data_IF_082086361275
#
_entry.id   IF_082086361275
#
_cell.length_a   1.000
_cell.length_b   1.000
_cell.length_c   1.000
_cell.angle_alpha   90.00
_cell.angle_beta   90.00
_cell.angle_gamma   90.00
#
_symmetry.space_group_name_H-M   'P 1'
#
loop_
_entity.id
_entity.type
_entity.pdbx_description
1 polymer ?
#
# COMPACT_ATOMS: atom_id res chain seq x y z
N UNK A 1 18.15 -17.52 2.24
CA UNK A 1 19.28 -18.43 1.71
C UNK A 1 18.62 -17.95 0.20
N UNK A 2 17.53 -18.63 -0.28
CA UNK A 2 17.17 -18.69 -1.57
C UNK A 2 17.26 -17.79 -2.23
N UNK A 3 17.51 -16.64 -1.70
CA UNK A 3 17.77 -14.92 -2.71
C UNK A 3 19.11 -14.48 -3.06
N UNK A 4 19.88 -15.37 -1.80
CA UNK A 4 21.04 -15.34 -1.89
C UNK A 4 21.47 -16.62 -3.62
N UNK A 5 21.15 -17.71 -2.99
CA UNK A 5 21.28 -18.55 -4.05
C UNK A 5 20.91 -18.62 -5.74
N UNK A 6 19.84 -17.60 -6.06
CA UNK A 6 19.15 -17.03 -7.17
C UNK A 6 19.79 -15.79 -7.38
N UNK A 7 20.79 -15.06 -6.84
CA UNK A 7 21.27 -13.66 -6.70
C UNK A 7 22.53 -13.78 -7.89
N UNK A 8 22.05 -12.69 -8.82
CA UNK A 8 23.09 -12.70 -10.36
C UNK A 8 24.58 -12.25 -9.96
N UNK A 9 24.76 -11.71 -8.47
CA UNK A 9 26.28 -11.41 -8.38
C UNK A 9 26.16 -11.34 -7.24
N UNK A 10 26.92 -12.30 -6.49
CA UNK A 10 26.85 -12.84 -4.88
C UNK A 10 27.87 -11.25 -4.41
N UNK A 11 28.99 -10.97 -4.82
CA UNK A 11 29.93 -10.88 -4.34
C UNK A 11 29.89 -8.94 -4.89
N UNK A 12 28.60 -8.15 -5.31
CA UNK A 12 28.51 -7.14 -5.30
C UNK A 12 27.07 -6.65 -4.63
N UNK A 13 27.09 -7.80 -3.27
CA UNK A 13 25.54 -7.76 -2.63
C UNK A 13 26.49 -6.28 -1.81
N UNK A 14 25.22 -5.44 -1.68
CA UNK A 14 25.60 -4.14 -0.39
C UNK A 14 24.87 -4.63 0.96
N UNK A 15 25.98 -4.55 1.73
CA UNK A 15 25.46 -5.31 3.47
C UNK A 15 25.06 -4.17 3.88
N UNK A 16 25.29 -3.11 3.39
CA UNK A 16 24.56 -1.32 3.99
C UNK A 16 23.15 -1.58 3.99
N UNK A 17 22.50 -2.07 2.58
CA UNK A 17 21.39 -1.75 1.86
C UNK A 17 20.28 -3.08 2.72
N UNK A 18 20.95 -4.42 2.64
CA UNK A 18 20.44 -5.62 2.81
C UNK A 18 19.80 -5.44 4.19
N UNK A 19 21.29 -5.10 5.21
CA UNK A 19 21.09 -5.37 6.56
C UNK A 19 19.95 -3.99 7.31
N UNK A 20 19.80 -2.62 6.33
CA UNK A 20 19.11 -1.85 7.07
C UNK A 20 17.35 -2.56 6.63
N UNK A 21 17.61 -2.99 5.34
CA UNK A 21 15.91 -3.57 4.54
C UNK A 21 15.46 -4.36 5.57
N UNK A 22 16.21 -5.45 6.09
CA UNK A 22 16.28 -6.62 7.06
C UNK A 22 15.65 -5.79 8.43
N UNK A 23 16.49 -4.86 8.65
CA UNK A 23 16.63 -4.38 10.35
C UNK A 23 15.63 -3.62 10.24
N UNK A 24 15.22 -2.58 9.50
CA UNK A 24 13.97 -1.97 9.60
C UNK A 24 12.49 -3.20 9.80
N UNK A 25 12.40 -3.57 9.03
CA UNK A 25 11.36 -4.75 8.95
C UNK A 25 11.17 -5.62 10.28
N UNK A 26 12.21 -5.91 10.54
CA UNK A 26 12.47 -7.08 12.14
C UNK A 26 11.91 -5.66 13.08
N UNK A 27 12.71 -4.61 12.95
CA UNK A 27 11.85 -3.69 13.68
C UNK A 27 10.41 -3.28 14.14
N UNK A 28 10.41 -2.98 12.67
CA UNK A 28 8.55 -2.56 13.03
C UNK A 28 7.86 -3.99 13.09
N UNK A 29 8.15 -5.04 12.85
CA UNK A 29 8.07 -6.05 13.46
C UNK A 29 7.60 -6.39 14.61
N UNK A 30 8.78 -6.39 15.51
CA UNK A 30 8.72 -6.10 16.92
C UNK A 30 8.23 -4.99 17.50
N UNK A 31 8.33 -3.99 16.85
CA UNK A 31 7.70 -2.53 17.47
C UNK A 31 5.99 -2.87 17.50
N UNK A 32 5.12 -3.43 16.78
CA UNK A 32 3.73 -3.55 15.97
C UNK A 32 2.93 -4.80 17.04
N UNK A 33 3.83 -5.93 17.31
CA UNK A 33 3.56 -7.10 17.55
C UNK A 33 4.10 -7.40 18.67
N UNK A 34 4.76 -7.28 19.54
CA UNK A 34 5.40 -7.60 20.63
C UNK A 34 5.19 -6.26 21.62
N UNK A 35 5.55 -4.78 21.23
CA UNK A 35 5.42 -3.45 22.28
C UNK A 35 4.30 -3.23 22.51
N UNK A 36 3.88 -3.52 23.77
CA UNK A 36 2.86 -2.67 24.68
C UNK A 36 1.95 -1.72 23.70
N UNK A 37 2.66 -0.98 23.38
CA UNK A 37 2.25 0.31 22.40
C UNK A 37 1.70 -0.15 21.25
N UNK A 38 2.21 -1.09 20.44
CA UNK A 38 1.66 -1.65 19.10
C UNK A 38 0.08 -1.73 18.86
N UNK A 39 -0.53 -1.99 19.59
CA UNK A 39 -1.84 -3.21 20.20
C UNK A 39 -2.77 -1.40 20.00
N UNK A 40 -2.82 -0.64 21.24
CA UNK A 40 -3.48 0.80 20.91
C UNK A 40 -3.38 1.73 19.98
N UNK A 41 -1.86 1.12 19.15
CA UNK A 41 -1.27 2.00 17.98
C UNK A 41 -2.45 1.79 16.75
N UNK A 42 -2.41 0.66 16.73
CA UNK A 42 -3.09 -0.32 15.80
C UNK A 42 -4.65 -0.40 15.78
N UNK A 43 -5.11 -0.36 16.88
CA UNK A 43 -5.89 -0.58 17.22
C UNK A 43 -7.13 0.94 17.06
N UNK A 44 -6.39 2.27 16.97
CA UNK A 44 -6.78 3.59 16.23
C UNK A 44 -7.06 3.42 14.89
N UNK A 45 -5.81 2.89 13.97
CA UNK A 45 -5.97 2.58 12.82
C UNK A 45 -7.09 1.93 12.35
N UNK A 46 -7.45 0.92 12.31
CA UNK A 46 -8.54 -0.39 12.75
C UNK A 46 -9.72 0.24 12.67
N UNK A 47 -9.89 1.30 13.43
CA UNK A 47 -10.89 2.21 13.75
C UNK A 47 -11.32 3.15 12.77
N UNK A 48 -9.95 4.00 12.27
CA UNK A 48 -10.20 4.77 11.16
C UNK A 48 -10.19 4.50 9.98
N UNK A 49 -9.79 2.96 9.52
CA UNK A 49 -10.19 2.04 8.39
C UNK A 49 -11.39 1.68 8.32
N UNK A 50 -12.04 1.21 9.38
CA UNK A 50 -13.35 0.90 9.77
C UNK A 50 -14.30 1.86 9.43
N UNK A 51 -14.21 3.05 9.89
CA UNK A 51 -14.93 4.29 9.89
C UNK A 51 -15.08 4.51 8.44
N UNK A 52 -13.71 4.79 7.45
CA UNK A 52 -13.95 4.95 5.98
C UNK A 52 -14.70 3.87 5.27
N UNK A 53 -14.66 2.54 5.61
CA UNK A 53 -15.56 1.66 5.07
C UNK A 53 -16.67 1.62 5.34
N UNK A 54 -17.50 2.03 6.53
CA UNK A 54 -18.54 2.62 6.93
C UNK A 54 -19.51 3.33 5.93
N UNK A 55 -18.61 4.43 5.62
CA UNK A 55 -19.11 5.39 4.40
C UNK A 55 -19.30 5.17 2.93
N UNK A 56 -18.21 4.07 2.89
CA UNK A 56 -18.38 3.30 1.85
C UNK A 56 -19.68 2.25 1.61
N UNK A 57 -20.30 1.67 2.42
CA UNK A 57 -21.09 0.98 3.23
C UNK A 57 -22.29 1.62 2.74
N UNK A 58 -22.42 3.21 3.06
CA UNK A 58 -23.46 3.84 3.32
C UNK A 58 -23.82 4.38 1.60
N UNK A 59 -22.70 4.10 0.99
CA UNK A 59 -22.44 4.63 -0.40
C UNK A 59 -23.22 3.21 -1.17
N UNK A 60 -22.84 2.49 -0.61
CA UNK A 60 -22.84 1.05 -1.36
C UNK A 60 -24.58 0.89 -1.09
N UNK A 61 -25.27 0.56 0.11
CA UNK A 61 -26.46 0.70 0.47
C UNK A 61 -27.44 2.11 -0.76
N UNK A 62 -26.73 3.25 -0.74
CA UNK A 62 -27.82 4.26 -1.54
C UNK A 62 -27.69 3.85 -3.13
N UNK A 63 -27.31 2.82 -3.61
CA UNK A 63 -26.68 2.28 -4.91
C UNK A 63 -27.53 1.20 -5.18
N UNK A 64 -27.85 -0.11 -4.21
CA UNK A 64 -27.68 -1.05 -4.78
C UNK A 64 -28.76 -1.42 -3.33
N UNK A 65 -29.21 -0.63 -2.13
CA UNK A 65 -30.48 -1.34 -1.58
C UNK A 65 -31.21 -0.74 -2.14
N UNK A 66 -32.62 -1.33 -1.40
CA UNK A 66 -33.98 -1.02 -2.05
C UNK A 66 -34.81 0.06 -1.09
N UNK A 67 -35.04 1.14 -1.30
CA UNK A 67 -35.86 1.71 -1.01
C UNK A 67 -36.72 1.60 -0.03
N UNK A 68 -37.51 0.43 -0.73
CA UNK A 68 -39.00 -0.05 -0.15
C UNK A 68 -38.44 -0.52 1.42
N UNK A 69 -39.55 -0.34 2.02
CA UNK A 69 -39.19 -0.69 3.22
C UNK A 69 -39.18 -2.32 3.83
N UNK A 70 -38.47 -3.02 4.30
CA UNK A 70 -38.03 -4.83 4.86
C UNK A 70 -37.44 -5.46 3.08
N UNK A 71 -37.35 -4.70 2.09
CA UNK A 71 -37.35 -5.23 1.24
C UNK A 71 -35.48 -5.69 1.16
N UNK A 72 -34.86 -4.64 2.00
CA UNK A 72 -33.15 -4.79 1.70
C UNK A 72 -32.45 -4.68 0.15
N UNK A 73 -31.44 -5.73 0.68
CA UNK A 73 -30.95 -6.20 -0.79
C UNK A 73 -31.56 -7.02 -1.40
N UNK A 74 -32.08 -7.07 -2.78
CA UNK A 74 -32.27 -8.18 -3.65
C UNK A 74 -31.18 -9.31 -3.54
N UNK A 75 -31.69 -10.84 -3.11
CA UNK A 75 -31.02 -11.61 -2.81
C UNK A 75 -30.32 -12.34 -4.06
N UNK A 76 -29.94 -11.78 -5.21
CA UNK A 76 -29.03 -11.71 -6.27
C UNK A 76 -28.06 -10.64 -6.08
N UNK A 77 -27.98 -9.74 -5.52
CA UNK A 77 -27.27 -8.47 -5.39
C UNK A 77 -25.89 -8.49 -3.60
N UNK A 78 -26.81 -10.21 -3.07
CA UNK A 78 -26.05 -10.43 -1.53
C UNK A 78 -24.67 -11.13 -2.29
N UNK A 79 -23.63 -10.54 -2.56
CA UNK A 79 -22.75 -11.01 -3.39
C UNK A 79 -21.56 -10.41 -3.43
N UNK A 80 -20.14 -11.03 -3.56
CA UNK A 80 -18.80 -10.38 -3.79
C UNK A 80 -19.12 -9.04 -4.21
N UNK A 81 -19.61 -8.58 -5.60
CA UNK A 81 -19.42 -7.75 -7.05
C UNK A 81 -19.73 -6.68 -6.00
N UNK A 82 -21.16 -6.72 -5.41
CA UNK A 82 -21.75 -5.64 -5.04
C UNK A 82 -21.39 -5.36 -3.92
N UNK A 83 -20.67 -5.88 -2.87
CA UNK A 83 -20.38 -6.03 -1.51
C UNK A 83 -19.08 -5.08 -1.50
N UNK A 84 -17.97 -5.77 -2.44
CA UNK A 84 -16.63 -5.32 -2.56
C UNK A 84 -16.20 -4.04 -3.32
N UNK A 85 -16.99 -4.65 -4.55
CA UNK A 85 -16.50 -3.65 -5.61
C UNK A 85 -16.78 -1.64 -5.30
N UNK A 86 -18.04 -1.83 -4.00
CA UNK A 86 -17.87 0.10 -3.92
C UNK A 86 -17.05 0.17 -2.96
N UNK A 87 -16.36 -0.56 -2.78
CA UNK A 87 -15.16 -0.22 -1.92
C UNK A 87 -14.18 0.32 -2.19
N UNK A 88 -13.95 -0.94 -3.52
CA UNK A 88 -12.66 -0.23 -4.41
C UNK A 88 -13.05 1.13 -4.73
N UNK A 89 -13.89 1.52 -5.53
CA UNK A 89 -13.91 2.57 -5.98
C UNK A 89 -14.35 3.78 -5.68
N UNK A 90 -14.70 3.36 -4.28
CA UNK A 90 -14.39 4.60 -3.00
C UNK A 90 -12.93 4.77 -2.67
N UNK A 91 -12.30 3.79 -1.93
CA UNK A 91 -10.55 4.20 -1.81
C UNK A 91 -10.04 4.90 -2.63
N UNK A 92 -9.98 4.33 -4.10
CA UNK A 92 -9.50 4.31 -5.21
C UNK A 92 -9.82 6.40 -5.69
N UNK A 93 -11.35 6.51 -5.15
CA UNK A 93 -11.57 8.19 -5.48
C UNK A 93 -10.91 8.74 -4.51
N UNK A 94 -10.87 8.38 -2.92
CA UNK A 94 -10.12 8.80 -2.09
C UNK A 94 -8.88 9.20 -2.33
N UNK A 95 -8.30 7.93 -2.52
CA UNK A 95 -6.51 8.16 -2.87
C UNK A 95 -6.51 9.15 -4.39
N UNK A 96 -7.01 9.36 -4.80
CA UNK A 96 -6.91 9.96 -5.75
C UNK A 96 -6.91 11.23 -5.81
N UNK A 97 -8.26 11.96 -4.68
CA UNK A 97 -8.25 12.84 -4.16
C UNK A 97 -7.16 13.38 -3.53
N UNK A 98 -6.44 12.34 -2.28
CA UNK A 98 -5.19 12.91 -2.03
C UNK A 98 -4.04 12.89 -2.73
N UNK A 99 -4.08 12.46 -4.02
CA UNK A 99 -3.22 12.79 -4.11
C UNK A 99 -3.53 14.07 -5.54
N UNK A 100 -4.39 14.39 -5.85
CA UNK A 100 -4.84 15.95 -6.39
C UNK A 100 -4.60 17.04 -5.41
N UNK A 101 -4.74 16.67 -4.20
CA UNK A 101 -4.71 17.43 -2.97
C UNK A 101 -3.05 17.37 -2.56
N UNK A 102 -1.85 16.83 -2.84
CA UNK A 102 -0.51 16.90 -2.43
C UNK A 102 -0.14 16.13 -1.31
N UNK A 103 -1.51 15.48 -0.39
CA UNK A 103 -0.89 14.81 0.23
C UNK A 103 0.05 13.65 0.44
N UNK A 104 -0.22 13.02 -0.41
CA UNK A 104 0.71 11.68 -0.54
C UNK A 104 2.07 11.83 -1.26
N UNK A 105 2.01 13.33 -2.05
CA UNK A 105 3.42 13.57 -2.45
C UNK A 105 3.47 13.56 -1.79
N UNK A 106 3.87 14.52 -0.22
CA UNK A 106 4.39 14.73 1.36
C UNK A 106 4.80 13.35 1.76
N UNK A 107 3.90 12.99 2.25
CA UNK A 107 3.95 11.69 3.00
C UNK A 107 5.08 10.81 2.21
N UNK A 108 4.80 10.45 1.05
CA UNK A 108 5.70 9.78 0.01
C UNK A 108 7.25 10.30 0.25
N UNK A 109 7.55 11.76 -0.54
CA UNK A 109 8.41 12.63 -0.20
C UNK A 109 9.50 12.15 1.06
N UNK A 110 8.52 12.47 2.07
CA UNK A 110 9.56 12.19 3.77
C UNK A 110 9.80 10.91 3.68
N UNK A 111 8.55 9.93 3.54
CA UNK A 111 9.16 8.12 3.72
C UNK A 111 10.58 8.22 2.77
N UNK A 112 10.75 8.61 1.06
CA UNK A 112 11.38 8.22 0.78
C UNK A 112 12.64 8.74 0.99
N UNK A 113 12.59 9.72 2.30
CA UNK A 113 13.94 10.90 2.24
C UNK A 113 14.83 10.14 3.31
N UNK A 114 13.61 9.64 4.27
CA UNK A 114 14.07 8.52 5.17
C UNK A 114 14.78 7.20 5.10
N UNK A 115 14.02 6.62 3.95
CA UNK A 115 14.48 5.47 3.04
C UNK A 115 15.82 5.59 2.48
N UNK A 116 16.19 7.02 1.69
CA UNK A 116 17.63 7.20 1.02
C UNK A 116 18.51 7.30 1.76
N UNK A 117 18.43 8.12 3.41
CA UNK A 117 19.05 7.89 3.92
C UNK A 117 19.70 6.89 4.37
N UNK A 118 19.16 6.07 5.06
CA UNK A 118 19.45 4.59 5.76
C UNK A 118 19.70 3.96 4.65
N UNK A 119 19.48 3.55 3.81
CA UNK A 119 19.71 2.41 3.06
C UNK A 119 20.87 2.44 1.81
N UNK A 120 20.79 4.33 1.38
CA UNK A 120 21.78 4.83 0.64
C UNK A 120 21.65 4.28 -0.68
N UNK A 121 20.38 3.83 -1.27
CA UNK A 121 19.52 3.20 -2.10
C UNK A 121 19.67 4.85 -3.47
N UNK A 122 18.73 4.50 -4.36
CA UNK A 122 18.75 5.60 -5.76
C UNK A 122 17.43 6.07 -5.13
N UNK A 123 17.50 7.39 -5.82
CA UNK A 123 16.20 8.37 -5.25
C UNK A 123 14.92 8.21 -6.09
N UNK A 124 15.14 7.15 -7.21
CA UNK A 124 13.83 7.07 -7.95
C UNK A 124 13.43 5.79 -8.14
N UNK A 125 14.41 4.33 -7.51
CA UNK A 125 13.82 3.24 -6.54
C UNK A 125 13.01 3.72 -5.30
N UNK A 126 13.96 4.78 -4.57
CA UNK A 126 13.28 4.82 -3.38
C UNK A 126 11.79 5.12 -3.24
N UNK A 127 11.74 6.56 -4.27
CA UNK A 127 10.61 7.23 -4.53
C UNK A 127 9.79 6.63 -4.65
N UNK A 128 9.55 5.57 -5.80
CA UNK A 128 9.11 4.83 -6.56
C UNK A 128 8.18 3.45 -5.26
N UNK A 129 9.01 2.76 -4.74
CA UNK A 129 8.71 1.78 -3.31
C UNK A 129 8.16 2.53 -2.30
N UNK A 130 8.61 3.54 -2.07
CA UNK A 130 7.62 4.64 -1.03
C UNK A 130 6.52 4.66 -1.08
N UNK A 131 6.08 5.01 -2.54
CA UNK A 131 4.68 5.56 -3.09
C UNK A 131 3.96 4.03 -3.27
N UNK A 132 4.34 2.83 -3.29
CA UNK A 132 3.97 1.61 -3.38
C UNK A 132 2.99 1.36 -1.79
N UNK A 133 3.29 1.83 -0.87
CA UNK A 133 2.88 1.75 0.22
C UNK A 133 1.53 1.56 0.33
N UNK A 134 1.24 2.73 -0.82
CA UNK A 134 -0.25 3.75 -0.98
C UNK A 134 -0.99 3.32 -2.66
N UNK A 135 -0.39 3.94 -3.42
CA UNK A 135 -0.55 3.50 -4.62
C UNK A 135 -0.57 2.41 -5.46
N UNK A 136 -0.55 1.75 -6.29
CA UNK A 136 -0.26 0.72 -7.02
C UNK A 136 0.78 0.51 -7.72
N UNK A 137 1.09 -0.85 -8.04
CA UNK A 137 2.19 -1.25 -9.05
C UNK A 137 2.38 -0.76 -10.22
N UNK A 138 1.02 -0.39 -10.39
CA UNK A 138 1.40 0.46 -11.79
C UNK A 138 1.36 2.36 -12.01
N UNK A 139 1.09 2.62 -10.66
CA UNK A 139 0.73 3.82 -10.41
C UNK A 139 1.61 4.88 -9.48
N UNK A 140 2.81 3.42 -8.73
CA UNK A 140 3.89 3.94 -8.39
C UNK A 140 5.24 4.43 -9.31
N UNK A 141 5.49 3.84 -9.88
CA UNK A 141 6.26 4.36 -11.52
C UNK A 141 6.10 5.50 -12.00
N UNK A 142 4.89 5.67 -12.17
CA UNK A 142 4.52 7.34 -12.55
C UNK A 142 5.00 8.39 -12.15
N UNK A 143 5.22 8.50 -10.66
CA UNK A 143 6.00 9.03 -10.23
C UNK A 143 7.86 9.44 -10.10
N UNK A 144 8.19 8.56 -10.47
CA UNK A 144 9.43 8.66 -10.98
C UNK A 144 9.32 8.07 -13.00
N UNK A 145 8.35 8.25 -13.32
CA UNK A 145 8.59 8.18 -14.84
C UNK A 145 9.07 8.26 -15.81
N UNK A 146 9.94 10.03 -16.00
CA UNK A 146 11.19 10.33 -16.49
C UNK A 146 12.32 9.95 -16.06
N UNK A 147 13.10 9.10 -14.73
CA UNK A 147 13.58 8.24 -14.77
C UNK A 147 14.19 7.41 -14.83
N UNK A 148 12.34 6.17 -15.04
CA UNK A 148 12.57 4.82 -15.65
C UNK A 148 13.41 4.49 -16.94
N UNK A 149 13.47 5.40 -17.78
CA UNK A 149 14.15 4.96 -18.92
C UNK A 149 15.58 4.99 -18.98
N UNK A 150 16.69 5.78 -17.93
CA UNK A 150 17.70 5.65 -17.41
C UNK A 150 18.31 5.09 -16.00
N UNK A 151 16.98 4.28 -16.03
CA UNK A 151 17.24 3.04 -14.34
C UNK A 151 18.33 2.64 -14.92
N UNK A 152 19.24 1.68 -13.81
CA UNK A 152 19.86 0.58 -13.98
C UNK A 152 18.83 -0.78 -13.63
N UNK A 153 19.68 -1.80 -14.26
CA UNK A 153 18.47 -3.08 -14.01
C UNK A 153 18.48 -2.95 -12.91
N UNK A 154 18.98 -2.67 -11.64
CA UNK A 154 19.14 -2.99 -10.47
C UNK A 154 17.86 -2.57 -9.69
N UNK A 155 17.82 -1.14 -10.23
CA UNK A 155 17.11 -0.31 -9.69
C UNK A 155 15.79 -0.53 -9.87
N UNK A 156 15.22 -1.05 -11.69
CA UNK A 156 14.09 -1.60 -12.34
C UNK A 156 13.81 -2.58 -11.44
N UNK A 157 14.73 -3.57 -11.40
CA UNK A 157 13.93 -4.87 -10.63
C UNK A 157 13.53 -4.57 -8.92
N UNK A 158 14.16 -3.49 -8.08
CA UNK A 158 13.72 -2.90 -6.81
C UNK A 158 12.59 -2.45 -7.50
N UNK A 159 12.18 -1.29 -8.54
CA UNK A 159 10.95 -1.22 -8.61
C UNK A 159 9.75 -2.26 -8.90
N UNK A 160 9.44 -3.08 -9.61
CA UNK A 160 9.32 -4.15 -9.91
C UNK A 160 8.54 -4.78 -8.50
N UNK A 161 10.02 -5.35 -7.82
CA UNK A 161 9.41 -6.39 -6.94
C UNK A 161 8.69 -5.84 -5.59
N UNK A 162 9.57 -4.19 -5.16
CA UNK A 162 8.34 -3.68 -4.54
C UNK A 162 7.19 -3.26 -4.31
N UNK A 163 6.58 -3.35 -6.02
CA UNK A 163 5.11 -3.34 -6.81
C UNK A 163 4.39 -4.26 -5.89
N UNK A 164 5.24 -5.74 -6.46
CA UNK A 164 4.92 -7.03 -6.08
C UNK A 164 4.47 -7.49 -4.65
N UNK A 165 5.42 -6.70 -4.13
CA UNK A 165 5.39 -7.22 -2.85
C UNK A 165 4.58 -6.46 -1.68
N UNK A 166 3.65 -5.38 -2.54
CA UNK A 166 2.50 -4.31 -1.72
C UNK A 166 1.23 -4.25 -2.33
N UNK A 167 0.48 -3.88 -1.37
CA UNK A 167 -0.94 -4.35 -1.96
C UNK A 167 -1.50 -2.47 -1.98
N UNK A 168 -2.09 -2.48 -3.10
CA UNK A 168 -2.79 -0.91 -3.38
C UNK A 168 -4.04 -0.76 -1.87
N UNK A 169 -4.07 0.61 -1.54
CA UNK A 169 -4.82 0.86 -0.55
C UNK A 169 -6.33 0.06 -0.79
N UNK A 170 -7.15 0.32 -2.14
CA UNK A 170 -7.72 0.53 -2.53
C UNK A 170 -8.36 -1.57 -2.55
N UNK A 171 -7.85 -2.21 -2.39
CA UNK A 171 -7.59 -3.59 -2.93
C UNK A 171 -7.31 -4.04 -1.03
N UNK A 172 -6.95 -3.16 -0.54
CA UNK A 172 -6.75 -3.46 1.23
C UNK A 172 -8.03 -3.58 1.82
N UNK A 173 -8.72 -2.50 1.71
CA UNK A 173 -9.92 -2.13 2.43
C UNK A 173 -10.88 -3.69 1.60
N UNK A 174 -10.67 -4.26 0.63
CA UNK A 174 -11.68 -5.54 0.39
C UNK A 174 -11.75 -6.52 1.65
N UNK A 175 -10.02 -6.86 1.61
CA UNK A 175 -9.47 -7.40 3.08
C UNK A 175 -9.61 -7.31 4.32
N UNK A 176 -9.73 -6.06 4.32
CA UNK A 176 -10.50 -6.12 5.84
C UNK A 176 -11.45 -6.25 6.17
N UNK A 177 -12.38 -5.62 4.96
CA UNK A 177 -13.73 -6.00 5.08
C UNK A 177 -14.29 -7.83 5.44
N UNK A 178 -13.56 -8.74 4.66
CA UNK A 178 -13.68 -10.22 4.81
C UNK A 178 -12.56 -10.94 5.83
N UNK A 179 -11.64 -10.37 6.69
CA UNK A 179 -11.44 -10.63 7.74
C UNK A 179 -12.17 -10.32 8.81
#
# INVERSE_FOLDING_TARGET
MIAFGLSNNRSKINLRTMCWGLGLQWLFAIFILKTPLGKPVFGFFDKVINKLISFSDAGGDFLFKSFVPEVGFHVGLINFAFRALPTIIFFSSLMALFYHLGIIQVIVKWIARIMQKSMGTSGSETLSISANIFVGQTEAPLMVRPFIQNMTQSELMAVMTGGFATVAGGVLAIYVKWL
#
